data_IF_055243217980
#
_entry.id   IF_055243217980
#
_cell.length_a   1.000
_cell.length_b   1.000
_cell.length_c   1.000
_cell.angle_alpha   90.00
_cell.angle_beta   90.00
_cell.angle_gamma   90.00
#
_symmetry.space_group_name_H-M   'P 1'
#
loop_
_entity.id
_entity.type
_entity.pdbx_description
1 polymer ?
#
# COMPACT_ATOMS: atom_id res chain seq x y z
N UNK A 1 -2.42 -11.14 -9.67
CA UNK A 1 -2.81 -10.11 -9.16
C UNK A 1 -2.31 -9.94 -7.63
N UNK A 2 -1.61 -8.43 -7.42
CA UNK A 2 -1.55 -8.65 -6.04
C UNK A 2 -2.80 -8.13 -5.33
N UNK A 3 -3.38 -9.45 -4.59
CA UNK A 3 -4.30 -8.98 -3.43
C UNK A 3 -3.86 -8.00 -2.32
N UNK A 4 -4.65 -6.72 -1.81
CA UNK A 4 -4.46 -6.39 -0.94
C UNK A 4 -4.93 -7.06 0.58
N UNK A 5 -4.34 -8.38 0.69
CA UNK A 5 -4.80 -9.34 1.71
C UNK A 5 -3.65 -8.47 2.55
N UNK A 6 -4.54 -7.76 3.94
CA UNK A 6 -4.32 -7.53 5.39
C UNK A 6 -2.74 -8.35 6.03
N UNK A 7 -3.90 -9.66 5.66
CA UNK A 7 -2.35 -10.35 6.49
C UNK A 7 -1.23 -10.67 5.35
N UNK A 8 -1.16 -10.93 4.22
CA UNK A 8 -0.07 -10.37 3.53
C UNK A 8 0.92 -9.41 3.95
N UNK A 9 0.24 -8.03 4.12
CA UNK A 9 0.97 -6.98 4.67
C UNK A 9 1.12 -6.79 5.79
N UNK A 10 0.66 -7.80 6.63
CA UNK A 10 1.14 -8.45 8.09
C UNK A 10 2.43 -8.72 8.26
N UNK A 11 2.25 -9.62 7.46
CA UNK A 11 3.73 -10.90 6.98
C UNK A 11 4.64 -9.90 6.71
N UNK A 12 4.73 -9.27 5.95
CA UNK A 12 5.40 -8.32 4.87
C UNK A 12 6.77 -7.22 6.26
N UNK A 13 5.77 -6.71 6.53
CA UNK A 13 5.79 -5.96 7.87
C UNK A 13 6.63 -6.67 9.17
N UNK A 14 5.95 -7.51 9.34
CA UNK A 14 6.69 -8.45 10.54
C UNK A 14 8.39 -8.86 10.00
N UNK A 15 8.07 -9.51 8.65
CA UNK A 15 9.42 -10.02 7.97
C UNK A 15 10.57 -8.77 8.40
N UNK A 16 9.88 -7.26 8.00
CA UNK A 16 10.74 -6.07 7.59
C UNK A 16 11.81 -6.08 9.18
N UNK A 17 10.68 -6.05 10.31
CA UNK A 17 10.86 -5.83 11.74
C UNK A 17 12.29 -6.92 12.57
N UNK A 18 11.89 -8.28 11.76
CA UNK A 18 12.60 -9.61 11.43
C UNK A 18 14.08 -9.09 10.93
N UNK A 19 14.61 -8.43 10.02
CA UNK A 19 15.32 -8.38 9.09
C UNK A 19 15.50 -8.99 7.96
N UNK A 20 14.40 -10.08 7.83
CA UNK A 20 14.00 -11.15 7.23
C UNK A 20 15.16 -12.38 7.50
N UNK A 21 15.38 -12.54 8.64
CA UNK A 21 15.95 -13.87 9.24
C UNK A 21 15.07 -14.62 9.27
N UNK A 22 15.44 -16.11 8.76
CA UNK A 22 14.69 -16.98 9.03
C UNK A 22 13.80 -17.81 9.81
N UNK A 23 15.05 -17.53 11.06
CA UNK A 23 15.40 -18.14 12.46
C UNK A 23 15.64 -16.86 13.71
N UNK A 24 14.82 -15.84 13.87
CA UNK A 24 14.77 -15.02 14.66
C UNK A 24 15.36 -15.40 16.06
N UNK A 25 16.02 -15.07 16.68
CA UNK A 25 16.26 -15.32 18.37
C UNK A 25 14.82 -14.85 18.34
N UNK A 26 14.60 -15.92 19.64
CA UNK A 26 12.94 -16.01 20.34
C UNK A 26 12.44 -14.64 20.91
N UNK A 27 13.46 -13.77 21.65
CA UNK A 27 13.22 -12.84 22.08
C UNK A 27 12.66 -11.50 20.62
N UNK A 28 13.88 -11.55 19.52
CA UNK A 28 13.75 -10.32 18.80
C UNK A 28 12.16 -11.04 18.39
N UNK A 29 11.53 -12.28 17.90
CA UNK A 29 10.33 -12.40 17.67
C UNK A 29 9.07 -11.77 18.38
N UNK A 30 9.54 -11.93 19.89
CA UNK A 30 8.77 -11.49 20.85
C UNK A 30 8.37 -10.24 20.91
N UNK A 31 9.85 -9.59 21.03
CA UNK A 31 9.55 -7.62 20.55
C UNK A 31 9.07 -7.18 19.30
N UNK A 32 9.26 -7.90 18.26
CA UNK A 32 8.72 -7.61 16.90
C UNK A 32 6.84 -7.96 17.08
N UNK A 33 6.37 -8.68 17.72
CA UNK A 33 4.92 -8.93 18.06
C UNK A 33 4.34 -7.64 19.08
N UNK A 34 4.96 -7.34 19.95
CA UNK A 34 4.90 -6.03 21.19
C UNK A 34 4.83 -5.20 20.33
N UNK A 35 5.69 -5.11 19.69
CA UNK A 35 5.26 -3.65 18.60
C UNK A 35 4.64 -3.68 17.55
N UNK A 36 4.08 -4.74 16.78
CA UNK A 36 3.03 -4.72 16.06
C UNK A 36 1.68 -4.01 16.79
N UNK A 37 1.96 -4.69 17.92
CA UNK A 37 0.57 -4.78 18.88
C UNK A 37 0.50 -2.84 19.25
N UNK A 38 1.66 -3.11 19.62
CA UNK A 38 1.35 -1.23 20.18
C UNK A 38 0.92 -0.22 19.16
N UNK A 39 1.59 -0.44 17.54
CA UNK A 39 1.07 0.03 16.49
C UNK A 39 -0.34 0.10 16.06
N UNK A 40 -0.68 -1.27 16.05
CA UNK A 40 -2.07 -1.22 16.01
C UNK A 40 -3.38 -0.90 16.81
N UNK A 41 -2.53 -1.15 17.80
CA UNK A 41 -3.38 -0.60 19.52
C UNK A 41 -3.34 1.35 18.99
N UNK A 42 -2.39 1.82 18.94
CA UNK A 42 -2.38 3.63 18.64
C UNK A 42 -3.12 3.78 17.67
N UNK A 43 -3.24 2.85 16.61
CA UNK A 43 -3.99 3.36 15.65
C UNK A 43 -5.29 2.83 15.52
N UNK A 44 -5.99 1.98 16.15
CA UNK A 44 -7.52 2.14 16.87
C UNK A 44 -7.90 3.23 18.37
N UNK A 45 -6.90 3.20 18.61
CA UNK A 45 -7.11 4.51 19.56
C UNK A 45 -7.04 5.90 19.29
N UNK A 46 -6.55 5.96 17.86
CA UNK A 46 -6.50 7.23 17.49
C UNK A 46 -8.08 7.14 16.29
N UNK A 47 -8.35 6.09 16.12
CA UNK A 47 -9.65 5.98 15.14
C UNK A 47 -10.69 6.18 16.60
N UNK A 48 -10.94 5.98 17.13
CA UNK A 48 -11.56 5.98 18.23
C UNK A 48 -11.90 7.30 18.89
N UNK A 49 -10.94 8.17 19.10
CA UNK A 49 -10.70 9.17 19.36
C UNK A 49 -11.31 10.58 18.15
N UNK A 50 -10.92 10.05 17.12
CA UNK A 50 -11.22 10.85 16.36
C UNK A 50 -11.62 11.08 14.47
N UNK A 51 -12.60 9.42 15.16
CA UNK A 51 -13.44 8.94 14.03
C UNK A 51 -12.15 9.06 12.37
N UNK A 52 -11.04 8.81 12.52
CA UNK A 52 -10.54 8.85 11.22
C UNK A 52 -9.65 7.60 11.63
N UNK A 53 -9.66 7.32 10.08
CA UNK A 53 -8.13 6.00 9.81
C UNK A 53 -7.11 6.73 9.35
N UNK A 54 -5.97 6.28 9.69
CA UNK A 54 -4.42 6.43 9.19
C UNK A 54 -4.29 7.14 7.58
N UNK A 55 -3.69 7.82 7.26
CA UNK A 55 -3.61 8.81 6.06
C UNK A 55 -3.33 7.65 5.01
N UNK A 56 -3.13 7.73 3.84
CA UNK A 56 -2.93 6.15 2.98
C UNK A 56 -1.84 6.95 2.92
N UNK A 57 -0.90 6.21 2.58
CA UNK A 57 0.84 6.62 2.55
C UNK A 57 0.66 7.01 0.74
N UNK A 58 1.27 7.99 0.75
CA UNK A 58 1.55 9.13 -0.71
C UNK A 58 1.59 8.59 -1.74
N UNK A 59 2.69 7.49 -1.87
CA UNK A 59 2.78 6.48 -3.06
C UNK A 59 1.38 6.20 -3.64
N UNK A 60 0.54 5.59 -2.93
CA UNK A 60 -0.92 5.52 -3.00
C UNK A 60 -2.09 6.78 -3.69
N UNK A 61 -1.58 7.81 -2.78
CA UNK A 61 -2.62 9.16 -3.31
C UNK A 61 -1.78 9.77 -4.59
N UNK A 62 -0.52 9.85 -4.99
CA UNK A 62 0.15 10.64 -6.16
C UNK A 62 -0.40 9.31 -7.29
N UNK A 63 -0.06 8.12 -6.70
CA UNK A 63 -0.37 6.85 -7.78
C UNK A 63 -1.74 7.06 -8.35
N UNK A 64 -2.74 7.62 -7.71
CA UNK A 64 -4.26 7.70 -8.12
C UNK A 64 -4.81 9.17 -8.42
N UNK A 65 -3.46 10.14 -8.06
CA UNK A 65 -3.54 11.68 -8.65
C UNK A 65 -3.51 11.49 -10.17
N UNK A 66 -2.28 10.86 -10.19
CA UNK A 66 -1.94 10.17 -12.01
C UNK A 66 -3.12 9.73 -12.42
N UNK A 67 -3.56 8.64 -12.26
CA UNK A 67 -4.81 7.93 -12.94
C UNK A 67 -5.54 8.78 -12.86
N UNK A 68 -5.93 9.36 -12.08
CA UNK A 68 -6.75 10.48 -12.25
C UNK A 68 -6.45 11.17 -13.35
N UNK A 69 -5.53 11.85 -13.49
CA UNK A 69 -5.15 12.90 -14.78
C UNK A 69 -4.90 12.77 -15.61
N UNK A 70 -4.48 11.22 -15.71
CA UNK A 70 -5.05 10.39 -17.35
C UNK A 70 -6.34 10.37 -17.93
N UNK A 71 -7.09 9.71 -16.93
CA UNK A 71 -8.35 10.20 -17.27
C UNK A 71 -9.15 11.08 -17.64
N UNK A 72 -9.07 12.61 -16.88
CA UNK A 72 -9.71 13.55 -17.07
C UNK A 72 -8.49 14.29 -18.60
N UNK A 73 -7.06 13.17 -19.29
CA UNK A 73 -6.73 13.92 -20.02
C UNK A 73 -7.85 12.94 -21.48
N UNK A 74 -8.07 11.77 -20.91
CA UNK A 74 -8.75 11.06 -21.82
C UNK A 74 -10.26 11.50 -22.31
N UNK A 75 -10.63 11.61 -21.32
CA UNK A 75 -12.36 12.51 -21.51
C UNK A 75 -12.31 13.78 -22.03
N UNK A 76 -11.05 14.60 -21.92
CA UNK A 76 -10.92 15.76 -22.95
C UNK A 76 -10.21 15.67 -24.23
N UNK A 77 -10.42 14.56 -24.44
CA UNK A 77 -9.39 13.65 -25.88
C UNK A 77 -8.36 14.73 -26.45
N UNK A 78 -7.54 14.54 -25.32
CA UNK A 78 -6.15 14.73 -25.44
C UNK A 78 -5.29 13.54 -25.78
N UNK A 79 -6.13 12.48 -25.59
CA UNK A 79 -5.28 11.17 -25.43
C UNK A 79 -6.49 10.12 -26.06
N UNK A 80 -5.56 9.82 -27.02
CA UNK A 80 -6.64 8.69 -27.35
C UNK A 80 -6.52 7.13 -26.45
N UNK A 81 -7.36 6.19 -26.78
CA UNK A 81 -7.65 5.63 -26.16
C UNK A 81 -6.48 4.38 -26.12
N UNK A 82 -6.18 4.18 -27.04
CA UNK A 82 -4.50 2.91 -27.37
C UNK A 82 -3.55 3.72 -25.81
N UNK A 83 -3.56 5.20 -26.34
CA UNK A 83 -2.00 6.07 -25.38
C UNK A 83 -2.44 6.01 -23.66
N UNK A 84 -3.96 6.08 -23.79
CA UNK A 84 -4.47 6.10 -22.30
C UNK A 84 -4.01 4.74 -21.62
N UNK A 85 -4.95 3.56 -22.42
CA UNK A 85 -4.26 2.31 -21.87
C UNK A 85 -2.84 1.99 -21.43
N UNK A 86 -1.96 2.67 -22.53
CA UNK A 86 -0.37 2.34 -22.81
C UNK A 86 -0.15 2.62 -21.51
N UNK A 87 -0.48 4.17 -20.86
CA UNK A 87 -0.01 5.00 -19.79
C UNK A 87 -0.48 4.49 -18.55
N UNK A 88 -2.19 4.01 -18.53
CA UNK A 88 -2.48 3.14 -17.79
C UNK A 88 -1.90 2.03 -16.87
N UNK A 89 -1.13 0.87 -18.04
CA UNK A 89 -0.83 -0.34 -18.13
C UNK A 89 0.39 -0.59 -17.16
N UNK A 90 1.10 0.75 -17.97
CA UNK A 90 2.63 1.29 -17.64
C UNK A 90 2.46 1.88 -15.55
N UNK A 91 1.55 2.98 -15.50
CA UNK A 91 1.96 3.13 -14.17
C UNK A 91 0.94 2.16 -12.93
N UNK A 92 -0.09 0.80 -13.60
CA UNK A 92 -0.61 -0.31 -12.86
C UNK A 92 0.74 -1.13 -12.71
N UNK A 93 1.88 -1.21 -13.75
CA UNK A 93 2.50 -2.11 -13.45
C UNK A 93 1.90 -3.62 -14.55
N UNK A 94 1.33 -3.80 -14.90
CA UNK A 94 1.09 -4.72 -16.21
C UNK A 94 1.66 -4.55 -17.52
N UNK A 95 2.51 -5.42 -17.94
CA UNK A 95 2.88 -5.57 -19.17
C UNK A 95 2.71 -5.70 -20.27
N UNK A 96 2.46 -5.70 -21.22
CA UNK A 96 2.24 -5.67 -22.45
C UNK A 96 2.99 -7.50 -22.95
N UNK A 97 1.89 -8.39 -22.97
CA UNK A 97 2.87 -9.39 -24.07
C UNK A 97 2.95 -9.28 -25.19
#
# INVERSE_FOLDING_TARGET
LRTNNHVEGWHHRLNNDLNNVVHPHFYLFIRAIQNDYAYNSAISSRHLATGKLPSRKKLYVNRNARLHNLEERFKQQTLTLEEYLEKVMRLIGIKKY
#
